data_IF_049322723107
#
_entry.id   IF_049322723107
#
_cell.length_a   1.000
_cell.length_b   1.000
_cell.length_c   1.000
_cell.angle_alpha   90.00
_cell.angle_beta   90.00
_cell.angle_gamma   90.00
#
_symmetry.space_group_name_H-M   'P 1'
#
loop_
_entity.id
_entity.type
_entity.pdbx_description
1 polymer ?
#
# COMPACT_ATOMS: atom_id res chain seq x y z
N UNK A 1 -42.79 -38.85 42.74
CA UNK A 1 -42.30 -37.77 41.43
C UNK A 1 -41.69 -37.02 42.25
N UNK A 2 -40.30 -36.98 42.17
CA UNK A 2 -39.46 -36.11 42.60
C UNK A 2 -39.88 -34.20 41.69
N UNK A 3 -40.33 -33.41 42.66
CA UNK A 3 -40.60 -31.89 41.88
C UNK A 3 -38.76 -31.68 41.94
N UNK A 4 -38.02 -31.43 40.99
CA UNK A 4 -36.76 -30.64 40.28
C UNK A 4 -37.40 -29.34 41.06
N UNK A 5 -36.87 -28.81 41.88
CA UNK A 5 -36.74 -27.07 42.51
C UNK A 5 -36.00 -26.27 40.75
N UNK A 6 -36.96 -25.73 39.85
CA UNK A 6 -36.55 -24.59 39.48
C UNK A 6 -35.89 -23.32 40.16
N UNK A 7 -34.94 -23.46 40.38
CA UNK A 7 -34.34 -21.50 40.96
C UNK A 7 -34.34 -21.01 39.62
N UNK A 8 -35.09 -20.14 39.99
CA UNK A 8 -35.13 -18.74 38.93
C UNK A 8 -33.72 -17.95 39.15
N UNK A 9 -33.20 -17.62 37.93
CA UNK A 9 -32.42 -16.33 38.10
C UNK A 9 -32.69 -15.16 38.52
N UNK A 10 -31.87 -14.36 39.73
CA UNK A 10 -32.03 -13.43 40.42
C UNK A 10 -31.83 -12.07 39.55
N UNK A 11 -32.86 -10.84 39.97
CA UNK A 11 -32.34 -9.36 39.08
C UNK A 11 -31.06 -8.98 39.22
N UNK A 12 -30.56 -9.51 40.33
CA UNK A 12 -28.88 -9.18 41.16
C UNK A 12 -27.90 -9.59 40.79
N UNK A 13 -27.94 -11.19 40.52
CA UNK A 13 -27.17 -11.93 39.42
C UNK A 13 -26.84 -11.16 38.22
N UNK A 14 -27.71 -10.99 37.43
CA UNK A 14 -27.56 -10.67 36.44
C UNK A 14 -26.87 -9.23 35.89
N UNK A 15 -27.48 -8.28 37.17
CA UNK A 15 -26.66 -6.81 36.96
C UNK A 15 -25.31 -6.52 37.53
N UNK A 16 -24.65 -7.67 38.26
CA UNK A 16 -23.52 -7.76 38.65
C UNK A 16 -22.48 -8.45 37.55
N UNK A 17 -23.15 -9.50 37.07
CA UNK A 17 -22.44 -10.00 35.81
C UNK A 17 -22.10 -9.17 34.90
N UNK A 18 -23.48 -8.53 33.97
CA UNK A 18 -23.06 -7.22 33.26
C UNK A 18 -21.96 -6.54 33.61
N UNK A 19 -22.20 -5.81 35.09
CA UNK A 19 -21.57 -5.18 35.63
C UNK A 19 -19.93 -5.14 35.43
N UNK A 20 -19.11 -6.77 36.21
CA UNK A 20 -18.03 -7.02 35.82
C UNK A 20 -17.74 -6.96 33.90
N UNK A 21 -18.58 -7.34 33.34
CA UNK A 21 -18.24 -8.07 31.50
C UNK A 21 -17.76 -6.24 31.40
N UNK A 22 -18.79 -5.38 31.32
CA UNK A 22 -18.59 -4.12 31.22
C UNK A 22 -17.42 -3.31 31.23
N UNK A 23 -16.32 -4.01 32.93
CA UNK A 23 -15.50 -3.55 33.43
C UNK A 23 -14.07 -3.73 32.64
N UNK A 24 -14.55 -5.22 32.22
CA UNK A 24 -13.67 -6.26 31.39
C UNK A 24 -13.46 -5.74 30.00
N UNK A 25 -14.65 -5.53 29.54
CA UNK A 25 -14.46 -4.86 27.97
C UNK A 25 -13.75 -3.43 27.91
N UNK A 26 -14.15 -3.10 28.58
CA UNK A 26 -13.48 -1.65 29.00
C UNK A 26 -12.00 -1.78 28.73
N UNK A 27 -11.43 -2.39 29.65
CA UNK A 27 -10.00 -2.31 29.76
C UNK A 27 -9.44 -3.28 28.88
N UNK A 28 -9.96 -4.38 27.98
CA UNK A 28 -9.73 -4.93 26.57
C UNK A 28 -9.35 -3.94 25.76
N UNK A 29 -10.18 -3.17 25.10
CA UNK A 29 -10.44 -2.63 24.02
C UNK A 29 -9.37 -2.05 23.41
N UNK A 30 -8.60 -1.38 24.40
CA UNK A 30 -7.15 -0.66 23.64
C UNK A 30 -6.08 -1.08 23.57
N UNK A 31 -6.02 -2.43 24.13
CA UNK A 31 -5.15 -4.03 23.83
C UNK A 31 -5.21 -3.95 22.28
N UNK A 32 -6.54 -4.44 22.26
CA UNK A 32 -7.07 -5.27 20.78
C UNK A 32 -6.61 -3.86 19.84
N UNK A 33 -7.04 -2.94 19.59
CA UNK A 33 -6.52 -1.88 18.96
C UNK A 33 -5.28 -1.99 18.47
N UNK A 34 -4.23 -1.72 19.37
CA UNK A 34 -2.82 -1.67 19.34
C UNK A 34 -2.11 -2.82 18.73
N UNK A 35 -2.84 -4.11 19.15
CA UNK A 35 -2.45 -5.26 18.14
C UNK A 35 -2.84 -5.17 16.65
N UNK A 36 -3.99 -5.07 16.84
CA UNK A 36 -4.55 -4.71 15.03
C UNK A 36 -3.70 -3.69 14.42
N UNK A 37 -3.07 -2.66 14.49
CA UNK A 37 -2.19 -1.51 14.15
C UNK A 37 -0.69 -2.31 13.61
N UNK A 38 -0.51 -2.98 14.84
CA UNK A 38 1.06 -3.62 14.35
C UNK A 38 1.03 -4.44 13.39
N UNK A 39 -0.44 -5.04 13.40
CA UNK A 39 -0.50 -5.72 11.96
C UNK A 39 -0.38 -5.37 10.65
N UNK A 40 -1.64 -4.17 10.79
CA UNK A 40 -1.41 -3.34 9.41
C UNK A 40 -0.24 -2.95 9.33
N UNK A 41 0.69 -2.40 9.95
CA UNK A 41 2.00 -1.77 9.76
C UNK A 41 2.47 -3.20 9.25
N UNK A 42 2.88 -4.00 10.27
CA UNK A 42 4.00 -5.35 9.68
C UNK A 42 3.40 -5.52 8.08
N UNK A 43 1.59 -5.84 7.84
CA UNK A 43 1.22 -6.13 6.20
C UNK A 43 1.81 -5.11 5.72
N UNK A 44 1.34 -4.23 5.61
CA UNK A 44 1.89 -2.94 5.08
C UNK A 44 3.48 -2.84 4.20
N UNK A 45 4.04 -3.29 5.33
CA UNK A 45 5.68 -3.41 5.01
C UNK A 45 6.26 -4.35 3.89
N UNK A 46 5.61 -5.76 4.61
CA UNK A 46 5.77 -6.47 3.32
C UNK A 46 5.18 -6.56 1.70
N UNK A 47 3.94 -6.02 2.12
CA UNK A 47 3.11 -5.80 0.46
C UNK A 47 4.02 -4.64 -0.53
N UNK A 48 4.70 -3.76 0.70
CA UNK A 48 5.73 -2.73 -0.30
C UNK A 48 7.30 -3.31 -0.29
N UNK A 49 7.65 -4.46 0.41
CA UNK A 49 8.69 -5.10 -0.31
C UNK A 49 8.22 -6.05 -1.42
N UNK A 50 7.32 -6.92 -1.56
CA UNK A 50 6.79 -7.30 -2.62
C UNK A 50 6.57 -6.80 -3.88
N UNK A 51 5.83 -5.16 -4.25
CA UNK A 51 5.98 -4.47 -5.10
C UNK A 51 7.08 -4.22 -5.08
N UNK A 52 8.61 -3.76 -4.18
CA UNK A 52 9.68 -3.45 -4.75
C UNK A 52 10.81 -4.61 -5.57
N UNK A 53 10.28 -5.94 -5.11
CA UNK A 53 10.47 -7.19 -5.83
C UNK A 53 10.63 -6.77 -6.98
N UNK A 54 9.02 -6.85 -7.21
CA UNK A 54 8.51 -7.10 -9.21
C UNK A 54 8.96 -6.31 -9.71
N UNK A 55 8.93 -4.56 -8.80
CA UNK A 55 10.16 -3.96 -9.80
C UNK A 55 11.50 -4.34 -10.46
N UNK A 56 12.02 -4.09 -9.22
CA UNK A 56 13.81 -5.16 -9.65
C UNK A 56 13.65 -5.80 -11.03
N UNK A 57 12.35 -7.31 -10.74
CA UNK A 57 12.62 -7.78 -11.70
C UNK A 57 12.27 -6.98 -13.20
N UNK A 58 11.17 -5.79 -13.32
CA UNK A 58 10.93 -5.55 -14.59
C UNK A 58 12.13 -4.50 -14.60
N UNK A 59 12.48 -4.04 -14.10
CA UNK A 59 13.82 -3.33 -14.11
C UNK A 59 15.31 -4.05 -14.80
N UNK A 60 15.28 -5.34 -14.19
CA UNK A 60 16.02 -6.33 -14.84
C UNK A 60 16.68 -6.41 -16.39
N UNK A 61 14.80 -6.94 -16.43
CA UNK A 61 14.41 -7.43 -18.29
C UNK A 61 14.00 -6.49 -18.79
N UNK A 62 13.45 -4.94 -18.48
CA UNK A 62 13.30 -4.08 -19.62
C UNK A 62 14.64 -3.20 -19.79
N UNK A 63 15.18 -2.68 -18.22
CA UNK A 63 16.34 -1.94 -18.57
C UNK A 63 15.81 -0.43 -18.08
N UNK A 64 14.72 0.05 -17.90
CA UNK A 64 13.93 0.93 -17.20
C UNK A 64 12.82 1.04 -16.22
N UNK A 65 12.85 1.62 -15.53
CA UNK A 65 11.77 1.61 -14.63
C UNK A 65 9.90 2.04 -15.24
N UNK A 66 8.91 1.29 -14.86
CA UNK A 66 7.77 1.40 -14.85
C UNK A 66 6.85 3.07 -15.41
N UNK A 67 7.95 3.93 -15.12
CA UNK A 67 7.74 5.57 -15.06
C UNK A 67 8.28 6.17 -16.44
N UNK A 68 8.52 5.38 -17.37
CA UNK A 68 8.29 5.93 -18.66
C UNK A 68 8.14 5.26 -20.02
N UNK A 69 7.22 5.80 -20.62
CA UNK A 69 7.04 5.20 -22.09
C UNK A 69 8.24 5.47 -23.32
N UNK A 70 8.00 3.82 -23.68
CA UNK A 70 9.10 3.70 -24.49
C UNK A 70 8.96 4.06 -26.04
N UNK A 71 7.54 4.57 -26.09
CA UNK A 71 7.05 4.95 -27.55
C UNK A 71 7.21 6.43 -27.46
N UNK A 72 6.25 7.24 -26.61
CA UNK A 72 6.30 8.77 -26.35
C UNK A 72 7.36 9.35 -25.94
N UNK A 73 8.38 9.02 -24.88
CA UNK A 73 9.35 9.11 -24.11
C UNK A 73 8.77 10.09 -22.95
N UNK A 74 7.57 9.87 -22.76
CA UNK A 74 7.21 10.42 -21.50
C UNK A 74 7.74 9.80 -19.82
N UNK A 75 7.82 10.52 -19.02
CA UNK A 75 7.78 10.24 -18.01
C UNK A 75 7.15 10.75 -17.01
N UNK A 76 6.49 9.77 -15.86
CA UNK A 76 6.16 10.20 -14.73
C UNK A 76 6.97 10.31 -13.64
N UNK A 77 7.07 11.41 -12.47
CA UNK A 77 8.05 10.69 -11.22
C UNK A 77 7.49 10.30 -10.12
N UNK A 78 6.08 10.01 -9.75
CA UNK A 78 5.14 9.72 -9.38
C UNK A 78 3.93 8.17 -9.36
N UNK A 79 4.32 6.76 -9.22
CA UNK A 79 2.85 5.99 -9.67
C UNK A 79 2.78 5.31 -8.48
N UNK A 80 1.34 4.99 -8.93
CA UNK A 80 0.45 3.79 -7.35
C UNK A 80 -0.56 2.71 -7.75
N UNK A 81 -0.55 2.26 -7.19
CA UNK A 81 -1.55 1.05 -7.06
C UNK A 81 -2.53 1.18 -7.24
N UNK A 82 -3.57 0.63 -7.25
CA UNK A 82 -5.00 0.30 -7.84
C UNK A 82 -5.83 1.68 -8.19
N UNK A 83 -7.19 2.46 -7.79
CA UNK A 83 -7.77 3.49 -8.61
C UNK A 83 -7.68 4.71 -7.93
N UNK A 84 -7.12 4.59 -7.27
CA UNK A 84 -7.20 6.30 -6.14
C UNK A 84 -6.04 6.76 -5.76
N UNK A 85 -5.56 7.89 -6.63
CA UNK A 85 -4.31 8.40 -5.64
C UNK A 85 -4.65 9.25 -4.25
N UNK A 86 -3.66 9.03 -3.06
CA UNK A 86 -3.98 9.97 -1.70
C UNK A 86 -3.70 11.17 -2.33
N UNK A 87 -4.82 12.01 -1.28
CA UNK A 87 -5.14 13.18 -1.31
C UNK A 87 -3.61 14.18 -0.76
N UNK A 88 -2.31 13.61 -0.56
CA UNK A 88 -1.15 14.57 -0.46
C UNK A 88 -0.13 13.34 -0.22
N UNK A 89 0.32 13.89 -1.18
CA UNK A 89 1.94 12.96 -1.85
C UNK A 89 2.59 14.51 -2.59
N UNK A 90 2.69 15.82 -2.38
CA UNK A 90 3.27 16.83 -2.64
C UNK A 90 4.57 16.18 -2.38
N UNK A 91 5.08 15.68 -1.25
CA UNK A 91 6.18 15.93 -0.72
C UNK A 91 6.99 14.30 -1.59
N UNK A 92 6.28 13.60 -2.39
CA UNK A 92 6.97 12.69 -3.24
C UNK A 92 7.40 13.06 -4.06
N UNK A 93 6.62 14.58 -4.86
CA UNK A 93 7.16 15.04 -6.40
C UNK A 93 8.49 15.52 -6.31
N UNK A 94 9.20 15.41 -7.33
CA UNK A 94 10.47 15.88 -8.34
C UNK A 94 10.15 17.13 -8.59
N UNK A 95 9.89 18.31 -8.23
CA UNK A 95 10.26 19.80 -8.92
C UNK A 95 8.66 19.85 -9.84
N UNK A 96 8.33 20.84 -9.90
CA UNK A 96 7.22 22.05 -10.66
C UNK A 96 7.14 21.70 -12.03
N UNK A 97 7.64 20.80 -12.91
CA UNK A 97 7.49 20.07 -13.85
C UNK A 97 6.75 18.84 -14.10
N UNK A 98 6.73 18.12 -12.79
CA UNK A 98 5.61 16.98 -12.98
C UNK A 98 4.54 17.75 -13.00
N UNK A 99 3.93 17.81 -14.42
CA UNK A 99 2.52 17.58 -14.53
C UNK A 99 1.57 16.55 -14.00
N UNK A 100 0.67 16.79 -13.22
CA UNK A 100 -0.51 15.42 -13.22
C UNK A 100 -0.95 15.39 -14.16
N UNK A 101 0.32 14.28 -15.04
CA UNK A 101 0.36 14.06 -16.11
C UNK A 101 0.65 12.57 -16.20
N UNK A 102 0.14 11.77 -16.24
CA UNK A 102 -0.43 10.64 -16.27
C UNK A 102 -1.29 10.11 -14.76
N UNK A 103 -2.54 11.00 -15.44
CA UNK A 103 -3.73 10.76 -14.37
C UNK A 103 -4.71 9.92 -14.94
N UNK A 104 -5.15 9.02 -14.50
CA UNK A 104 -5.60 7.78 -14.93
C UNK A 104 -4.71 6.55 -15.06
N UNK A 105 -5.68 5.26 -15.74
CA UNK A 105 -4.90 4.10 -15.86
C UNK A 105 -3.37 3.87 -16.12
N UNK A 106 -2.73 5.02 -16.60
CA UNK A 106 -1.21 4.96 -16.96
C UNK A 106 -0.09 4.98 -15.72
N UNK A 107 -0.96 5.67 -14.75
CA UNK A 107 0.04 6.10 -13.49
C UNK A 107 -0.19 4.44 -12.28
N UNK A 108 -1.59 4.17 -13.12
CA UNK A 108 -1.48 2.85 -12.45
C UNK A 108 -0.47 1.40 -12.31
N UNK A 109 0.47 1.13 -11.41
CA UNK A 109 1.73 0.23 -11.84
C UNK A 109 1.30 -0.86 -11.96
N UNK A 110 0.02 -1.73 -11.85
CA UNK A 110 -0.53 -2.80 -12.24
C UNK A 110 -0.30 -3.11 -13.83
N UNK A 111 -1.06 -1.84 -14.19
CA UNK A 111 -1.19 -2.01 -16.16
C UNK A 111 0.57 -2.72 -16.04
N UNK A 112 1.40 -2.08 -15.87
CA UNK A 112 3.13 -2.12 -16.41
C UNK A 112 3.37 -3.26 -15.54
N UNK A 113 2.80 -4.05 -14.21
CA UNK A 113 3.65 -5.31 -13.80
C UNK A 113 2.70 -6.01 -14.42
N UNK A 114 1.68 -6.27 -14.42
CA UNK A 114 0.57 -7.17 -14.73
C UNK A 114 0.47 -7.42 -16.44
N UNK A 115 -0.05 -6.19 -16.78
CA UNK A 115 -0.82 -6.19 -18.58
C UNK A 115 0.35 -5.88 -19.76
N UNK A 116 1.58 -5.56 -19.35
CA UNK A 116 2.09 -4.59 -20.30
C UNK A 116 1.91 -3.39 -20.88
N UNK A 117 1.11 -2.73 -19.83
CA UNK A 117 0.88 -1.19 -20.23
C UNK A 117 -0.85 -1.24 -20.27
N UNK A 118 -1.13 -0.10 -20.02
CA UNK A 118 -3.12 0.01 -20.29
C UNK A 118 -3.53 -0.79 -22.13
N UNK A 119 -2.39 -1.05 -22.76
CA UNK A 119 -2.80 -1.38 -23.92
C UNK A 119 -2.20 -2.73 -24.46
N UNK A 120 -1.45 -3.28 -23.83
CA UNK A 120 -0.84 -4.62 -23.48
C UNK A 120 0.67 -4.61 -24.47
N UNK A 121 1.15 -3.38 -24.82
CA UNK A 121 1.96 -3.62 -25.39
C UNK A 121 2.93 -2.47 -25.35
N UNK A 122 2.92 -2.12 -24.16
CA UNK A 122 3.50 -0.50 -23.81
C UNK A 122 5.20 -0.84 -24.24
N UNK A 123 5.76 -2.00 -23.40
CA UNK A 123 7.35 -2.72 -23.70
C UNK A 123 7.25 -3.36 -24.46
N UNK A 124 8.32 -3.73 -25.65
CA UNK A 124 8.67 -4.44 -26.73
C UNK A 124 9.05 -5.98 -25.93
N UNK A 125 8.01 -6.60 -27.04
CA UNK A 125 7.91 -8.06 -26.77
C UNK A 125 8.95 -8.95 -26.64
N UNK A 126 10.09 -8.54 -27.75
CA UNK A 126 11.03 -9.25 -28.37
C UNK A 126 12.28 -8.27 -28.30
N UNK A 127 13.48 -8.96 -27.95
CA UNK A 127 14.90 -8.42 -27.73
C UNK A 127 14.94 -9.03 -26.36
N UNK A 128 16.22 -8.27 -25.99
CA UNK A 128 17.41 -8.48 -24.87
C UNK A 128 16.45 -7.57 -23.78
N UNK A 129 15.97 -6.84 -24.20
CA UNK A 129 15.26 -5.45 -23.22
C UNK A 129 14.03 -5.84 -23.24
N UNK A 130 13.62 -6.95 -23.55
CA UNK A 130 11.72 -7.41 -23.66
C UNK A 130 11.36 -7.30 -22.03
N UNK A 131 9.96 -7.04 -21.98
CA UNK A 131 8.78 -7.12 -20.90
C UNK A 131 8.36 -9.13 -21.06
N UNK A 132 9.55 -9.57 -19.93
CA UNK A 132 8.98 -11.45 -19.84
C UNK A 132 8.14 -11.84 -19.22
N UNK A 133 7.03 -10.88 -18.57
CA UNK A 133 5.74 -11.21 -18.18
C UNK A 133 5.46 -10.21 -17.15
N UNK A 134 4.08 -10.64 -16.69
CA UNK A 134 3.63 -10.03 -15.70
C UNK A 134 4.27 -10.22 -14.11
N UNK A 135 4.86 -9.58 -13.51
CA UNK A 135 6.07 -9.40 -12.37
C UNK A 135 4.98 -9.64 -11.04
N UNK A 136 3.90 -9.39 -11.32
CA UNK A 136 2.91 -9.83 -10.24
C UNK A 136 1.45 -10.76 -11.03
N UNK A 137 1.35 -11.54 -10.03
CA UNK A 137 0.04 -12.54 -10.28
C UNK A 137 -1.76 -11.75 -10.40
N UNK A 138 -1.33 -11.17 -9.55
CA UNK A 138 -3.05 -9.94 -9.30
C UNK A 138 -2.51 -9.05 -9.63
N UNK A 139 -3.49 -7.82 -9.32
CA UNK A 139 -3.80 -6.55 -9.33
C UNK A 139 -3.26 -6.49 -7.93
N UNK A 140 -2.23 -4.96 -7.82
CA UNK A 140 -1.92 -5.02 -6.17
C UNK A 140 -2.61 -4.50 -5.24
N UNK A 141 -2.37 -4.64 -3.87
CA UNK A 141 -3.74 -4.29 -3.12
C UNK A 141 -3.70 -2.88 -2.45
N UNK A 142 -4.58 -2.53 -1.63
CA UNK A 142 -4.24 -1.21 -1.67
C UNK A 142 -3.88 -2.16 -0.05
N UNK A 143 -3.52 -0.77 0.59
CA UNK A 143 -2.80 -0.50 1.97
C UNK A 143 -3.75 -1.23 3.13
N UNK A 144 -3.30 -1.22 4.56
CA UNK A 144 -4.64 -1.47 4.87
C UNK A 144 -5.30 -0.64 5.80
N UNK A 145 -5.52 0.80 5.28
CA UNK A 145 -5.91 1.99 5.54
C UNK A 145 -6.95 2.36 4.38
N UNK A 146 -6.97 1.56 3.70
CA UNK A 146 -7.34 1.21 1.79
C UNK A 146 -6.82 2.65 1.10
N UNK A 147 -5.84 3.21 1.17
CA UNK A 147 -5.16 3.69 0.63
C UNK A 147 -3.96 3.09 -0.61
N UNK A 148 -3.89 3.82 -1.92
CA UNK A 148 -2.80 2.95 -3.40
C UNK A 148 -0.90 3.15 -2.02
N UNK A 149 -0.32 2.02 -2.24
CA UNK A 149 0.86 2.58 -2.18
C UNK A 149 1.29 3.50 -3.37
N UNK A 150 2.13 4.65 -2.80
CA UNK A 150 3.50 5.48 -4.04
C UNK A 150 4.52 4.86 -4.15
N UNK A 151 4.78 5.50 -5.39
CA UNK A 151 6.11 4.90 -5.74
C UNK A 151 6.81 6.43 -6.50
N UNK A 152 7.60 6.74 -5.76
CA UNK A 152 8.59 7.68 -6.17
C UNK A 152 9.70 7.38 -6.97
N UNK A 153 10.06 7.48 -8.69
CA UNK A 153 10.33 7.22 -9.37
C UNK A 153 11.01 8.29 -9.53
N UNK A 154 12.49 8.94 -8.89
CA UNK A 154 12.75 10.11 -8.77
C UNK A 154 14.16 9.44 -9.84
N UNK A 155 14.33 10.43 -10.68
CA UNK A 155 16.01 10.22 -11.17
C UNK A 155 16.66 11.21 -10.41
N UNK A 156 16.75 11.69 -9.52
CA UNK A 156 16.99 12.35 -8.42
C UNK A 156 16.46 12.09 -6.80
N UNK A 157 16.99 10.59 -5.98
CA UNK A 157 16.94 10.27 -5.57
C UNK A 157 16.58 8.98 -5.27
N UNK A 158 16.47 7.90 -3.69
CA UNK A 158 16.20 6.61 -3.58
C UNK A 158 14.61 6.26 -4.51
N UNK A 159 14.50 5.19 -4.76
CA UNK A 159 13.50 4.38 -5.17
C UNK A 159 12.87 4.28 -3.90
N UNK A 160 11.70 4.37 -3.63
CA UNK A 160 10.58 4.35 -2.24
C UNK A 160 9.57 3.45 -2.91
N UNK A 161 8.69 1.58 -2.17
CA UNK A 161 7.31 2.11 -2.16
C UNK A 161 6.93 2.81 -0.61
N UNK A 162 5.52 3.06 -1.04
CA UNK A 162 5.48 3.79 0.24
C UNK A 162 3.91 3.23 0.63
N UNK A 163 3.22 3.89 1.92
CA UNK A 163 1.93 4.13 2.17
C UNK A 163 2.17 5.13 3.57
N UNK A 164 1.14 6.06 3.23
CA UNK A 164 0.62 6.72 3.93
C UNK A 164 0.52 6.53 5.38
N UNK A 165 0.61 5.68 5.83
CA UNK A 165 -0.33 4.95 6.61
C UNK A 165 -1.74 5.52 7.55
N UNK A 166 -1.79 5.75 8.56
CA UNK A 166 -3.20 6.00 9.29
C UNK A 166 -3.41 7.41 8.91
N UNK A 167 -2.35 8.36 8.59
CA UNK A 167 -2.63 9.59 8.96
C UNK A 167 -2.67 9.97 7.21
N UNK A 168 -3.08 9.15 6.50
CA UNK A 168 -2.98 9.40 5.32
C UNK A 168 -2.27 10.59 4.48
N UNK A 169 -1.10 10.85 5.42
CA UNK A 169 -0.11 12.24 4.46
C UNK A 169 0.68 11.27 4.26
N UNK A 170 1.26 11.60 3.14
CA UNK A 170 2.64 11.42 2.92
C UNK A 170 3.75 12.53 3.57
N UNK A 171 4.56 11.79 4.64
CA UNK A 171 5.47 12.97 5.48
C UNK A 171 6.78 12.55 4.46
N UNK A 172 7.38 11.65 3.64
CA UNK A 172 8.62 11.19 3.59
C UNK A 172 8.84 11.87 2.34
N UNK A 173 9.72 12.63 1.92
CA UNK A 173 9.75 13.54 0.72
C UNK A 173 11.23 12.38 -0.16
N UNK A 174 10.73 12.68 -1.65
CA UNK A 174 11.45 11.97 -2.66
C UNK A 174 13.25 11.94 -2.94
N UNK A 175 13.83 12.84 -1.98
CA UNK A 175 15.23 12.78 -1.44
C UNK A 175 15.42 12.04 -0.25
N UNK A 176 14.58 12.15 0.66
CA UNK A 176 15.06 11.49 1.97
C UNK A 176 15.38 9.96 1.83
N UNK A 177 16.54 9.72 2.52
CA UNK A 177 17.17 8.39 2.74
C UNK A 177 16.16 7.66 3.81
N UNK A 178 15.60 8.10 4.56
CA UNK A 178 14.45 7.16 5.47
C UNK A 178 13.12 8.18 5.64
N UNK A 179 12.36 7.06 5.91
CA UNK A 179 10.98 7.16 6.11
C UNK A 179 10.50 8.33 7.20
N UNK A 180 9.71 8.98 7.29
CA UNK A 180 9.42 9.98 8.10
C UNK A 180 7.75 10.18 8.45
N UNK A 181 7.58 10.37 9.56
CA UNK A 181 6.50 10.37 10.31
C UNK A 181 5.75 8.40 10.04
N UNK A 182 4.57 8.75 9.99
CA UNK A 182 3.92 7.31 10.30
C UNK A 182 3.84 6.36 8.98
N UNK A 183 4.77 6.91 8.00
CA UNK A 183 4.70 6.22 6.45
C UNK A 183 5.54 4.72 6.68
N UNK A 184 4.89 3.85 6.07
CA UNK A 184 5.92 2.77 5.97
C UNK A 184 6.19 2.59 4.47
N UNK A 185 7.53 2.15 4.53
CA UNK A 185 8.05 2.51 2.86
C UNK A 185 9.18 1.07 3.39
N UNK A 186 9.32 0.39 1.73
CA UNK A 186 10.32 -0.42 1.39
C UNK A 186 11.11 0.71 0.29
N UNK A 187 12.76 0.69 0.46
CA UNK A 187 13.44 1.68 -0.58
C UNK A 187 13.95 0.12 -1.47
N UNK A 188 13.83 0.30 -2.65
CA UNK A 188 14.18 -0.54 -3.75
C UNK A 188 15.15 -0.32 -3.96
N UNK A 189 16.32 -1.50 -4.12
CA UNK A 189 17.82 -1.26 -4.58
C UNK A 189 17.98 -2.13 -5.73
#
# INVERSE_FOLDING_TARGET
>A
MRRRNREGFTLIEVVVVVAVIAILAAVLTPYITKYIDDSKIAKSRNEAQVIGGALTNFYKDVGQWPNRNPVSGAVTTVLYTGAAIPTSYANFVAGAGAGAGWNGAAGNIDNNLLINGASGNLYPPAGDLRWKGPYISVALPLDPWGRPYLLNVATTGPLWVISAGPDQRINTRNIDNVVAGDDIGFRVR
#
